data_IF_309353079571
#
_entry.id   IF_309353079571
#
_cell.length_a   1.000
_cell.length_b   1.000
_cell.length_c   1.000
_cell.angle_alpha   90.00
_cell.angle_beta   90.00
_cell.angle_gamma   90.00
#
_symmetry.space_group_name_H-M   'P 1'
#
loop_
_entity.id
_entity.type
_entity.pdbx_description
1 polymer ?
#
# COMPACT_ATOMS: atom_id res chain seq x y z
N UNK A 1 -2.42 -2.41 -11.16
CA UNK A 1 -2.27 -0.35 -11.71
C UNK A 1 -3.80 -0.16 -11.51
N UNK A 2 -4.96 -1.45 -11.88
CA UNK A 2 -6.19 -1.09 -12.07
C UNK A 2 -7.01 -0.65 -10.80
N UNK A 3 -6.37 -1.20 -9.55
CA UNK A 3 -6.40 -0.78 -8.17
C UNK A 3 -6.41 1.11 -7.46
N UNK A 4 -5.78 1.55 -8.27
CA UNK A 4 -5.05 2.79 -8.63
C UNK A 4 -6.17 3.65 -9.07
N UNK A 5 -6.31 3.44 -10.16
CA UNK A 5 -7.39 3.83 -11.23
C UNK A 5 -8.38 3.96 -10.59
N UNK A 6 -9.19 2.88 -10.19
CA UNK A 6 -10.30 2.54 -9.42
C UNK A 6 -10.71 3.41 -8.53
N UNK A 7 -9.38 3.29 -7.18
CA UNK A 7 -9.48 4.16 -6.15
C UNK A 7 -9.29 5.55 -6.28
N UNK A 8 -8.87 6.17 -7.30
CA UNK A 8 -9.09 7.78 -7.76
C UNK A 8 -10.52 8.17 -8.11
N UNK A 9 -10.97 6.49 -9.10
CA UNK A 9 -12.65 6.83 -9.49
C UNK A 9 -13.07 7.30 -8.57
N UNK A 10 -13.03 6.41 -7.13
CA UNK A 10 -13.81 6.33 -6.12
C UNK A 10 -13.69 7.60 -5.01
N UNK A 11 -12.83 8.48 -5.38
CA UNK A 11 -12.08 9.59 -4.68
C UNK A 11 -11.67 9.27 -3.23
N UNK A 12 -11.15 8.43 -2.68
CA UNK A 12 -10.22 8.34 -1.68
C UNK A 12 -8.77 8.99 -2.41
N UNK A 13 -7.88 9.90 -1.17
CA UNK A 13 -6.61 9.60 -1.68
C UNK A 13 -5.60 8.69 -1.50
N UNK A 14 -5.17 8.23 -2.38
CA UNK A 14 -4.18 7.18 -2.76
C UNK A 14 -2.82 7.33 -1.92
N UNK A 15 -1.55 6.36 -2.42
CA UNK A 15 -0.53 5.87 -2.31
C UNK A 15 -0.18 4.53 -2.60
N UNK A 16 0.55 5.00 -4.27
CA UNK A 16 1.29 3.66 -4.20
C UNK A 16 2.57 3.26 -3.83
N UNK A 17 2.82 2.08 -3.90
CA UNK A 17 4.33 1.46 -2.87
C UNK A 17 4.30 0.63 -4.37
N UNK A 18 5.48 0.72 -4.83
CA UNK A 18 6.36 -0.32 -6.00
C UNK A 18 7.91 0.36 -6.15
N UNK A 19 7.99 0.32 -7.04
CA UNK A 19 9.73 0.68 -7.34
C UNK A 19 10.30 0.86 -8.66
N UNK A 20 11.24 1.76 -8.58
CA UNK A 20 11.77 2.50 -9.97
C UNK A 20 10.95 3.47 -10.52
N UNK A 21 11.26 4.03 -11.20
CA UNK A 21 11.06 5.41 -12.54
C UNK A 21 9.78 4.76 -12.99
N UNK A 22 10.06 3.85 -13.60
CA UNK A 22 9.06 3.51 -14.71
C UNK A 22 7.24 3.58 -14.00
N UNK A 23 7.55 2.91 -12.78
CA UNK A 23 6.04 2.68 -11.77
C UNK A 23 5.96 3.94 -11.69
N UNK A 24 6.37 4.45 -10.39
CA UNK A 24 6.06 5.56 -10.12
C UNK A 24 5.73 6.74 -11.17
N UNK A 25 6.15 7.30 -12.97
CA UNK A 25 5.41 7.77 -13.56
C UNK A 25 4.23 7.06 -13.93
N UNK A 26 4.35 5.95 -14.09
CA UNK A 26 2.66 5.36 -14.56
C UNK A 26 1.73 5.42 -13.22
N UNK A 27 2.18 5.04 -11.88
CA UNK A 27 1.70 5.24 -10.75
C UNK A 27 0.89 6.58 -10.85
N UNK A 28 1.55 7.85 -10.97
CA UNK A 28 1.23 9.66 -10.71
C UNK A 28 0.47 10.04 -11.84
N UNK A 29 1.57 10.04 -12.77
CA UNK A 29 0.80 10.72 -13.78
C UNK A 29 -0.31 9.32 -14.94
N UNK A 30 -0.14 8.65 -15.08
CA UNK A 30 -1.67 7.58 -15.95
C UNK A 30 -2.30 7.02 -14.89
N UNK A 31 -2.08 6.74 -13.88
CA UNK A 31 -3.27 5.76 -12.62
C UNK A 31 -3.78 6.90 -11.86
N UNK A 32 -3.19 8.50 -11.24
CA UNK A 32 -3.66 9.12 -10.43
C UNK A 32 -3.39 8.73 -9.21
N UNK A 33 -2.18 8.09 -8.64
CA UNK A 33 -1.93 8.29 -7.45
C UNK A 33 -1.88 9.61 -6.93
N UNK A 34 -1.65 10.06 -5.80
CA UNK A 34 -1.28 11.02 -5.01
C UNK A 34 0.32 11.40 -4.45
N UNK A 35 0.61 10.00 -4.13
CA UNK A 35 2.42 9.59 -3.27
C UNK A 35 2.44 8.49 -4.19
N UNK A 36 3.18 8.29 -4.33
CA UNK A 36 4.65 7.20 -4.43
C UNK A 36 5.37 7.05 -3.62
N UNK A 37 5.82 5.59 -2.51
CA UNK A 37 6.69 5.40 -2.29
C UNK A 37 7.60 4.37 -2.69
N UNK A 38 8.69 4.21 -3.14
CA UNK A 38 9.49 3.31 -3.64
C UNK A 38 10.32 2.82 -2.49
N UNK A 39 9.55 1.69 -2.44
CA UNK A 39 10.20 0.63 -1.33
C UNK A 39 11.83 -0.06 -1.21
N UNK A 40 12.19 0.33 -2.77
CA UNK A 40 13.94 0.23 -2.55
C UNK A 40 14.59 1.53 -1.67
N UNK A 41 14.17 3.03 -2.12
CA UNK A 41 14.77 4.15 -1.36
C UNK A 41 14.05 4.95 -0.14
N UNK A 42 13.74 3.82 0.15
CA UNK A 42 12.83 4.22 1.69
C UNK A 42 12.64 2.85 2.81
N UNK A 43 13.51 3.70 3.47
CA UNK A 43 14.08 2.70 4.78
C UNK A 43 12.78 1.93 5.42
N UNK A 44 11.73 2.78 6.01
CA UNK A 44 10.74 2.19 6.43
C UNK A 44 9.04 3.24 5.83
N UNK A 45 8.81 2.14 5.16
CA UNK A 45 7.64 2.90 4.07
C UNK A 45 6.85 2.49 5.06
N UNK A 46 6.55 1.92 6.71
CA UNK A 46 4.97 2.27 6.82
C UNK A 46 5.11 3.34 7.86
N UNK A 47 6.58 3.37 8.76
CA UNK A 47 6.58 4.86 8.77
C UNK A 47 6.16 6.11 7.99
N UNK A 48 6.80 6.25 6.49
CA UNK A 48 6.47 7.08 5.26
C UNK A 48 4.57 6.99 5.05
N UNK A 49 3.96 5.92 5.00
CA UNK A 49 2.25 5.93 5.07
C UNK A 49 1.74 6.68 5.96
N UNK A 50 2.09 6.36 7.49
CA UNK A 50 1.51 6.78 8.62
C UNK A 50 1.87 8.36 8.28
N UNK A 51 3.13 9.23 8.40
CA UNK A 51 3.18 10.28 7.82
C UNK A 51 2.66 11.03 7.07
N UNK A 52 2.35 9.96 5.58
CA UNK A 52 1.56 11.20 4.59
C UNK A 52 0.02 10.97 4.52
N UNK A 53 -0.30 10.21 5.52
CA UNK A 53 -1.51 10.20 6.48
C UNK A 53 -1.75 10.38 7.41
N UNK A 54 -2.33 11.53 7.39
CA UNK A 54 -2.46 12.28 9.17
C UNK A 54 -1.48 11.98 10.45
N UNK A 55 -0.16 11.22 10.17
CA UNK A 55 0.67 11.00 11.29
C UNK A 55 -0.75 9.72 11.80
N UNK A 56 -1.38 9.11 11.25
CA UNK A 56 -2.37 7.92 11.56
C UNK A 56 -2.71 6.70 10.77
N UNK A 57 -2.22 6.82 9.94
CA UNK A 57 -1.70 5.36 8.84
C UNK A 57 -3.39 5.65 7.88
N UNK A 58 -3.06 4.14 7.06
CA UNK A 58 -4.37 4.04 5.54
C UNK A 58 -5.69 3.87 6.15
N UNK A 59 -6.60 3.87 5.65
CA UNK A 59 -7.86 3.53 6.06
C UNK A 59 -8.20 2.32 5.04
N UNK A 60 -7.34 1.98 4.33
CA UNK A 60 -7.73 0.84 3.39
C UNK A 60 -6.28 0.70 2.76
N UNK A 61 -5.38 -0.74 3.15
CA UNK A 61 -4.67 -1.43 2.41
C UNK A 61 -4.87 -2.66 0.75
N UNK A 62 -4.91 -2.14 -0.23
CA UNK A 62 -5.32 -3.11 -1.08
C UNK A 62 -3.91 -3.71 -1.73
N UNK A 63 -3.55 -5.22 -1.55
CA UNK A 63 -2.27 -5.51 -1.59
C UNK A 63 -2.19 -6.48 -2.84
N UNK A 64 -1.86 -6.10 -3.93
CA UNK A 64 -1.69 -7.03 -5.31
C UNK A 64 -0.22 -7.41 -5.67
N UNK A 65 0.45 -7.32 -4.49
CA UNK A 65 1.90 -8.26 -4.56
C UNK A 65 1.60 -9.16 -3.37
N UNK A 66 1.86 -10.49 -3.52
CA UNK A 66 1.84 -11.33 -2.55
C UNK A 66 2.98 -11.55 -1.05
N UNK A 67 4.16 -10.55 -2.09
CA UNK A 67 5.67 -10.37 -1.09
C UNK A 67 5.01 -9.27 -0.13
N UNK A 68 3.81 -8.42 -0.18
CA UNK A 68 3.81 -7.32 0.80
C UNK A 68 2.91 -7.21 1.58
N UNK A 69 1.98 -8.86 1.82
CA UNK A 69 1.35 -9.72 2.63
C UNK A 69 2.11 -9.58 4.35
N UNK A 70 3.04 -9.76 4.42
CA UNK A 70 3.87 -9.47 6.35
C UNK A 70 3.97 -8.19 6.37
N UNK A 71 3.90 -6.93 5.67
CA UNK A 71 4.11 -5.35 5.57
C UNK A 71 2.49 -4.81 5.69
N UNK A 72 1.53 -5.61 5.20
CA UNK A 72 0.35 -4.83 4.71
C UNK A 72 -0.47 -4.34 6.03
N UNK A 73 -0.02 -4.80 7.51
CA UNK A 73 -1.09 -4.25 8.49
C UNK A 73 -0.29 -3.04 8.69
N UNK A 74 0.66 -3.34 8.46
CA UNK A 74 1.81 -1.64 9.61
C UNK A 74 1.47 -0.39 8.70
N UNK A 75 1.06 -0.74 7.46
CA UNK A 75 0.39 0.54 6.57
C UNK A 75 -0.60 1.55 7.05
N UNK A 76 -1.14 0.86 7.88
CA UNK A 76 -2.27 1.14 9.08
C UNK A 76 -2.56 1.61 9.68
N UNK A 77 -0.79 1.59 10.89
CA UNK A 77 -0.42 2.54 11.51
C UNK A 77 -1.35 2.06 12.84
N UNK A 78 -1.73 3.62 13.53
CA UNK A 78 -2.78 3.57 14.58
C UNK A 78 -3.78 3.29 14.07
N UNK A 79 -4.54 3.32 12.73
CA UNK A 79 -6.14 3.24 12.75
C UNK A 79 -6.79 2.47 13.03
N UNK A 80 -7.49 2.94 13.87
CA UNK A 80 -8.73 1.77 14.16
C UNK A 80 -9.28 1.93 13.20
N UNK A 81 -10.13 0.75 13.14
CA UNK A 81 -10.97 -0.16 11.40
C UNK A 81 -10.36 0.23 10.41
N UNK A 82 -9.06 0.02 10.24
CA UNK A 82 -8.45 0.21 8.89
C UNK A 82 -8.78 -1.42 8.36
N UNK A 83 -8.96 -1.87 6.66
CA UNK A 83 -8.95 -2.64 6.33
C UNK A 83 -7.52 -3.16 5.77
N UNK A 84 -7.80 -4.66 5.68
CA UNK A 84 -6.78 -5.20 4.43
C UNK A 84 -7.31 -6.17 3.27
N UNK A 85 -6.97 -6.19 2.39
CA UNK A 85 -7.62 -6.33 1.34
C UNK A 85 -6.40 -6.99 0.48
N UNK A 86 -6.15 -8.17 0.54
CA UNK A 86 -5.21 -9.38 -0.24
C UNK A 86 -5.74 -10.27 -1.51
N UNK A 87 -5.79 -9.41 -2.86
CA UNK A 87 -6.20 -9.82 -3.64
C UNK A 87 -5.21 -11.12 -4.71
N UNK A 88 -3.78 -10.74 -4.22
CA UNK A 88 -3.23 -12.31 -4.92
C UNK A 88 -3.48 -13.57 -4.41
N UNK A 89 -2.75 -14.72 -4.28
CA UNK A 89 -3.28 -15.95 -3.85
C UNK A 89 -1.50 -16.01 -3.93
N UNK A 90 -1.01 -16.01 -2.60
CA UNK A 90 0.29 -16.78 -2.56
C UNK A 90 0.31 -18.16 -3.08
N UNK A 91 1.95 -18.76 -3.18
CA UNK A 91 1.74 -20.38 -2.57
C UNK A 91 1.70 -20.36 -1.31
N UNK A 92 1.12 -21.66 -1.22
CA UNK A 92 1.33 -22.36 0.55
C UNK A 92 2.27 -22.17 1.09
N UNK A 93 2.46 -21.57 2.04
CA UNK A 93 3.60 -21.35 2.89
C UNK A 93 4.33 -20.43 2.86
N UNK A 94 4.04 -19.76 1.51
CA UNK A 94 5.42 -18.49 1.59
C UNK A 94 5.20 -17.18 1.88
N UNK A 95 3.67 -16.58 2.00
CA UNK A 95 3.63 -15.13 2.91
C UNK A 95 2.22 -15.45 3.43
N UNK A 96 2.87 -14.84 5.00
CA UNK A 96 1.48 -14.84 6.18
C UNK A 96 1.52 -12.97 6.38
N UNK A 97 0.12 -12.74 7.21
CA UNK A 97 0.30 -11.86 7.70
C UNK A 97 0.06 -12.34 9.24
N UNK A 98 0.93 -12.28 9.78
CA UNK A 98 1.32 -12.15 11.40
C UNK A 98 0.64 -11.33 12.73
N UNK A 99 -0.29 -11.80 13.41
CA UNK A 99 -0.68 -10.94 14.66
C UNK A 99 -0.49 -11.27 15.68
N UNK A 100 -0.29 -10.21 16.31
CA UNK A 100 -0.19 -10.51 18.16
C UNK A 100 -1.04 -10.41 18.68
N UNK A 101 -0.84 -11.15 19.55
CA UNK A 101 -2.09 -11.67 20.61
C UNK A 101 -2.95 -10.27 21.16
#
# INVERSE_FOLDING_TARGET
>A
MQGVQLAKAMGPHTIAIDTGEEKRKLCIETAGAEHFIDFKKVDDVAKEVVRIRDEIGAHGVFVTAVQAYPSSLSYLGGRIRGRVMCIGMAAAGVYHIDLEP
#
